data_IF_154816772008
#
_entry.id   IF_154816772008
#
_cell.length_a   1.000
_cell.length_b   1.000
_cell.length_c   1.000
_cell.angle_alpha   90.00
_cell.angle_beta   90.00
_cell.angle_gamma   90.00
#
_symmetry.space_group_name_H-M   'P 1'
#
loop_
_entity.id
_entity.type
_entity.pdbx_description
1 polymer ?
#
# COMPACT_ATOMS: atom_id res chain seq x y z
N UNK A 1 -1.83 85.72 14.83
CA UNK A 1 -0.51 85.43 15.02
C UNK A 1 -0.23 84.10 15.37
N UNK A 2 0.84 83.43 15.15
CA UNK A 2 1.66 82.46 14.82
C UNK A 2 1.53 80.76 15.25
N UNK A 3 2.43 80.18 14.57
CA UNK A 3 2.65 78.77 15.43
C UNK A 3 1.37 77.86 14.98
N UNK A 4 0.86 77.17 13.83
CA UNK A 4 2.30 76.36 13.46
C UNK A 4 3.38 74.80 14.43
N UNK A 5 2.71 73.75 14.07
CA UNK A 5 3.34 72.71 13.89
C UNK A 5 2.53 70.99 14.27
N UNK A 6 2.57 70.20 13.55
CA UNK A 6 3.28 69.10 13.80
C UNK A 6 1.68 67.80 13.79
N UNK A 7 0.82 67.85 12.20
CA UNK A 7 0.49 66.37 11.85
C UNK A 7 1.13 66.56 10.19
N UNK A 8 1.20 65.42 9.88
CA UNK A 8 1.22 65.21 9.16
C UNK A 8 3.25 64.95 8.74
N UNK A 9 3.43 63.46 9.18
CA UNK A 9 3.99 62.58 9.01
C UNK A 9 3.63 61.53 9.07
N UNK A 10 3.30 60.83 7.81
CA UNK A 10 4.10 59.90 7.14
C UNK A 10 2.83 59.45 5.91
N UNK A 11 2.55 60.04 5.20
CA UNK A 11 2.60 59.71 3.77
C UNK A 11 2.89 60.14 2.15
N UNK A 12 4.55 59.70 2.30
CA UNK A 12 5.34 60.22 1.21
C UNK A 12 6.15 59.45 1.21
N UNK A 13 6.12 58.09 1.04
CA UNK A 13 7.26 57.25 0.31
C UNK A 13 6.70 56.18 -0.73
N UNK A 14 6.15 57.02 -1.56
CA UNK A 14 6.04 56.68 -2.76
C UNK A 14 5.75 57.46 -4.03
N UNK A 15 7.31 58.07 -4.50
CA UNK A 15 7.79 59.00 -5.24
C UNK A 15 9.82 58.71 -5.00
N UNK A 16 9.84 58.60 -6.48
CA UNK A 16 11.17 58.71 -6.90
C UNK A 16 12.85 58.50 -6.17
N UNK A 17 12.99 57.36 -6.54
CA UNK A 17 14.33 56.78 -7.07
C UNK A 17 14.21 56.25 -8.25
N UNK A 18 14.34 57.30 -9.35
CA UNK A 18 14.53 57.23 -10.84
C UNK A 18 16.30 57.40 -10.55
N UNK A 19 17.07 56.36 -10.33
CA UNK A 19 18.46 56.62 -10.73
C UNK A 19 18.44 56.77 -12.32
N UNK A 20 18.64 57.82 -12.89
CA UNK A 20 19.47 58.73 -14.34
C UNK A 20 20.62 57.60 -14.31
N UNK A 21 21.06 56.30 -14.35
CA UNK A 21 22.32 56.01 -15.05
C UNK A 21 22.58 56.10 -15.60
N UNK A 22 22.86 57.13 -16.14
CA UNK A 22 23.97 57.44 -17.44
C UNK A 22 24.64 56.23 -17.74
N UNK A 23 24.51 55.92 -18.81
CA UNK A 23 24.76 54.64 -19.80
C UNK A 23 26.65 54.61 -19.50
N UNK A 24 27.42 55.52 -19.47
CA UNK A 24 29.09 55.30 -19.31
C UNK A 24 29.56 55.06 -17.45
N UNK A 25 28.65 55.17 -16.81
CA UNK A 25 28.69 54.34 -15.30
C UNK A 25 29.16 53.03 -15.21
N UNK A 26 28.48 52.25 -16.45
CA UNK A 26 28.00 50.83 -16.29
C UNK A 26 29.42 50.06 -17.17
N UNK A 27 30.30 50.81 -17.25
CA UNK A 27 31.46 50.50 -18.22
C UNK A 27 33.03 51.28 -17.27
N UNK A 28 32.92 50.44 -15.92
CA UNK A 28 33.30 49.53 -15.20
C UNK A 28 33.63 48.17 -15.65
N UNK A 29 34.68 48.12 -16.74
CA UNK A 29 34.71 47.10 -17.31
C UNK A 29 35.19 46.14 -16.67
N UNK A 30 34.74 45.17 -16.24
CA UNK A 30 35.26 43.81 -16.08
C UNK A 30 35.92 43.27 -17.15
N UNK A 31 37.65 43.67 -16.69
CA UNK A 31 38.48 43.03 -17.87
C UNK A 31 38.15 41.06 -17.87
N UNK A 32 37.49 40.99 -19.31
CA UNK A 32 36.96 39.69 -19.51
C UNK A 32 38.30 39.14 -20.00
N UNK A 33 38.88 38.16 -18.87
CA UNK A 33 39.92 37.66 -18.88
C UNK A 33 39.53 36.37 -20.33
N UNK A 34 40.76 36.96 -20.89
CA UNK A 34 40.03 35.51 -22.35
C UNK A 34 41.08 34.69 -21.92
N UNK A 35 40.35 33.66 -21.27
CA UNK A 35 40.89 32.06 -21.14
C UNK A 35 41.67 31.76 -22.77
N UNK A 36 43.19 31.79 -22.53
CA UNK A 36 43.67 31.70 -23.88
C UNK A 36 44.36 29.76 -23.40
N UNK A 37 43.78 28.74 -24.26
CA UNK A 37 44.36 27.61 -23.97
C UNK A 37 45.85 27.73 -24.82
N UNK A 38 47.03 26.54 -24.15
CA UNK A 38 48.09 27.20 -24.04
C UNK A 38 48.38 25.31 -25.08
N UNK A 39 49.10 25.95 -25.83
CA UNK A 39 49.94 24.77 -27.24
C UNK A 39 49.87 23.45 -26.94
N UNK A 40 50.25 23.33 -25.79
CA UNK A 40 50.27 21.69 -24.51
C UNK A 40 49.29 22.00 -23.59
N UNK A 41 48.12 22.26 -23.89
CA UNK A 41 46.53 21.73 -23.52
C UNK A 41 45.90 20.43 -23.87
N UNK A 42 46.38 19.32 -23.45
CA UNK A 42 45.62 17.88 -23.64
C UNK A 42 43.79 18.21 -23.79
N UNK A 43 43.92 17.78 -24.39
CA UNK A 43 42.23 17.78 -24.71
C UNK A 43 42.03 16.41 -24.60
N UNK A 44 41.20 16.02 -23.32
CA UNK A 44 40.13 15.07 -22.74
C UNK A 44 39.35 14.84 -23.49
N UNK A 45 38.68 13.89 -24.30
CA UNK A 45 37.95 14.01 -25.39
C UNK A 45 36.66 13.30 -24.24
N UNK A 46 35.59 14.09 -23.85
CA UNK A 46 34.44 14.00 -22.59
C UNK A 46 33.26 13.11 -23.61
N UNK A 47 33.38 11.66 -22.99
CA UNK A 47 32.50 10.99 -24.13
C UNK A 47 31.12 11.55 -23.66
N UNK A 48 30.23 11.12 -24.84
CA UNK A 48 29.05 12.23 -24.55
C UNK A 48 28.33 11.72 -23.74
N UNK A 49 27.36 12.68 -23.07
CA UNK A 49 26.94 12.38 -21.80
C UNK A 49 25.98 11.37 -22.49
N UNK A 50 25.99 9.55 -21.92
CA UNK A 50 24.43 9.27 -22.61
C UNK A 50 23.58 9.35 -21.83
N UNK A 51 22.35 9.88 -21.75
CA UNK A 51 21.06 9.23 -21.18
C UNK A 51 20.40 8.29 -21.24
N UNK A 52 20.97 8.29 -20.04
CA UNK A 52 20.57 6.93 -19.03
C UNK A 52 18.87 6.94 -18.81
N UNK A 53 18.75 5.98 -19.45
CA UNK A 53 16.46 5.70 -19.35
C UNK A 53 17.01 5.22 -18.04
N UNK A 54 15.87 5.61 -16.81
CA UNK A 54 15.75 4.95 -15.54
C UNK A 54 15.44 4.12 -15.82
N UNK A 55 16.11 2.80 -15.44
CA UNK A 55 15.31 1.82 -14.93
C UNK A 55 14.31 2.35 -14.10
N UNK A 56 12.71 1.20 -14.96
CA UNK A 56 11.24 1.34 -13.64
C UNK A 56 12.02 0.57 -12.53
N UNK A 57 10.99 1.03 -11.27
CA UNK A 57 11.51 0.95 -10.37
C UNK A 57 10.12 -0.68 -10.42
N UNK A 58 10.41 -1.96 -9.35
CA UNK A 58 9.36 -2.82 -9.89
C UNK A 58 8.01 -2.91 -9.38
N UNK A 59 7.85 -1.40 -8.64
CA UNK A 59 6.32 -1.36 -8.48
C UNK A 59 5.59 0.13 -9.70
N UNK A 60 7.45 -0.17 -10.32
CA UNK A 60 6.68 0.94 -11.15
C UNK A 60 6.21 0.07 -12.97
N UNK A 61 6.83 -0.97 -13.07
CA UNK A 61 6.52 -2.11 -13.70
C UNK A 61 4.89 -2.52 -14.26
N UNK A 62 4.38 -1.26 -15.01
CA UNK A 62 2.93 -1.39 -15.72
C UNK A 62 3.08 -2.83 -16.59
N UNK A 63 2.02 -3.59 -15.64
CA UNK A 63 1.42 -4.95 -16.13
C UNK A 63 0.56 -5.53 -17.27
N UNK A 64 -0.10 -4.03 -17.43
CA UNK A 64 -1.34 -3.24 -19.01
C UNK A 64 -2.17 -2.16 -17.82
N UNK A 65 -1.15 -0.67 -18.21
CA UNK A 65 -2.01 0.37 -17.46
C UNK A 65 -2.50 0.45 -16.03
N UNK A 66 -2.37 -0.57 -15.11
CA UNK A 66 -2.12 -0.69 -13.75
C UNK A 66 -0.78 -1.16 -13.66
N UNK A 67 -0.33 -0.53 -12.29
CA UNK A 67 0.73 -0.69 -11.31
C UNK A 67 0.34 -2.10 -10.87
N UNK A 68 1.68 -3.06 -10.73
CA UNK A 68 1.75 -4.31 -10.32
C UNK A 68 1.70 -4.11 -8.93
N UNK A 69 1.00 -5.49 -8.45
CA UNK A 69 0.60 -5.27 -6.89
C UNK A 69 2.10 -5.28 -6.57
N UNK A 70 2.13 -4.83 -5.37
CA UNK A 70 3.49 -5.34 -4.39
C UNK A 70 3.32 -5.42 -2.93
N UNK A 71 3.95 -6.01 -2.16
CA UNK A 71 3.60 -6.04 -0.64
C UNK A 71 3.19 -4.36 -0.21
N UNK A 72 3.64 -3.64 -0.82
CA UNK A 72 2.89 -2.18 -0.46
C UNK A 72 1.59 -1.81 -0.34
N UNK A 73 1.23 -2.55 -1.28
CA UNK A 73 -0.71 -3.18 -1.44
C UNK A 73 -1.36 -3.25 -0.15
N UNK A 74 -0.67 -3.67 0.89
CA UNK A 74 -0.98 -4.17 2.10
C UNK A 74 -0.81 -3.91 2.80
N UNK A 75 -0.43 -2.87 2.86
CA UNK A 75 -0.24 -1.97 4.20
C UNK A 75 -1.16 -1.50 5.44
N UNK A 76 -1.08 -1.44 6.52
CA UNK A 76 -2.54 -0.95 7.10
C UNK A 76 -2.85 0.01 6.82
N UNK A 77 -4.37 -0.03 6.64
CA UNK A 77 -5.19 1.59 6.62
C UNK A 77 -5.44 2.02 7.33
N UNK A 78 -5.14 1.93 8.81
CA UNK A 78 -5.95 2.60 9.73
C UNK A 78 -5.53 4.41 9.42
N UNK A 79 -6.80 4.65 10.24
CA UNK A 79 -6.86 6.27 10.09
C UNK A 79 -6.84 6.64 11.39
N UNK A 80 -5.91 8.04 11.90
CA UNK A 80 -5.97 8.48 13.23
C UNK A 80 -7.49 9.28 13.62
N UNK A 81 -8.29 10.10 12.64
CA UNK A 81 -8.88 10.55 12.15
C UNK A 81 -10.33 10.01 12.32
N UNK A 82 -10.25 8.49 12.04
CA UNK A 82 -11.54 7.66 12.60
C UNK A 82 -11.98 7.59 13.39
N UNK A 83 -13.43 7.70 13.79
CA UNK A 83 -13.92 8.14 14.81
C UNK A 83 -14.02 6.59 16.20
N UNK A 84 -13.86 7.86 17.33
CA UNK A 84 -13.91 6.78 18.62
C UNK A 84 -14.41 5.28 18.73
N UNK A 85 -14.46 4.25 18.38
CA UNK A 85 -15.74 3.00 18.70
C UNK A 85 -15.76 2.88 20.54
N UNK A 86 -16.99 2.89 20.41
CA UNK A 86 -17.09 2.49 22.16
C UNK A 86 -17.92 1.18 22.17
N UNK A 87 -17.23 0.38 22.32
CA UNK A 87 -18.21 -1.40 22.61
C UNK A 87 -19.26 -1.02 24.37
N UNK A 88 -20.31 -0.59 23.75
CA UNK A 88 -20.88 -1.02 25.29
C UNK A 88 -21.94 -2.01 25.39
N UNK A 89 -20.93 -3.06 24.87
CA UNK A 89 -21.95 -4.41 25.03
C UNK A 89 -21.60 -4.98 26.66
N UNK A 90 -21.05 -4.42 27.14
CA UNK A 90 -20.59 -5.16 28.77
C UNK A 90 -20.71 -3.38 29.78
N UNK A 91 -21.77 -3.02 30.18
CA UNK A 91 -22.09 -1.96 31.15
C UNK A 91 -21.21 -1.42 32.15
N UNK A 92 -20.22 -2.70 32.57
CA UNK A 92 -19.44 -2.04 33.65
C UNK A 92 -18.35 -1.94 33.05
N UNK A 93 -17.77 -2.78 31.83
CA UNK A 93 -16.35 -2.28 31.30
C UNK A 93 -16.92 -1.73 29.82
N UNK A 94 -17.34 -0.30 29.65
CA UNK A 94 -17.27 0.07 28.29
C UNK A 94 -15.39 0.62 28.01
N UNK A 95 -15.25 -0.47 27.21
CA UNK A 95 -14.00 -0.18 25.96
C UNK A 95 -14.62 1.00 24.74
N UNK A 96 -12.95 2.06 24.55
CA UNK A 96 -12.99 2.69 23.69
C UNK A 96 -11.83 2.52 23.04
N UNK A 97 -11.85 2.12 21.45
CA UNK A 97 -11.17 1.62 20.58
C UNK A 97 -10.40 2.88 19.70
N UNK A 98 -9.61 2.91 19.77
CA UNK A 98 -9.07 4.40 18.67
C UNK A 98 -8.47 3.53 17.26
N UNK A 99 -8.33 4.26 16.62
CA UNK A 99 -7.47 3.57 15.23
C UNK A 99 -6.14 3.74 15.41
N UNK A 100 -5.54 3.15 14.40
CA UNK A 100 -4.00 3.26 14.20
C UNK A 100 -3.32 4.66 13.56
N UNK A 101 -2.20 4.72 13.51
CA UNK A 101 -1.85 6.04 12.47
C UNK A 101 -1.53 5.09 11.15
N UNK A 102 -1.97 4.19 10.52
CA UNK A 102 -1.65 3.37 9.36
C UNK A 102 -0.38 3.23 8.81
N UNK A 103 0.42 2.89 8.10
CA UNK A 103 2.26 2.90 7.51
C UNK A 103 2.98 3.73 7.88
N UNK A 104 2.46 4.93 8.58
CA UNK A 104 3.09 5.92 8.67
C UNK A 104 4.18 5.35 10.23
N UNK A 105 3.86 4.81 11.00
CA UNK A 105 3.65 4.39 12.30
C UNK A 105 3.96 3.27 12.49
N UNK A 106 4.08 2.48 11.56
CA UNK A 106 4.34 1.05 11.76
C UNK A 106 4.66 0.27 10.50
N UNK A 107 5.25 -1.11 10.36
CA UNK A 107 5.68 -1.96 8.94
C UNK A 107 4.74 -2.43 9.24
N UNK A 108 4.78 -3.90 7.57
CA UNK A 108 4.50 -4.84 7.28
C UNK A 108 5.23 -6.00 8.46
N UNK A 109 4.39 -7.02 8.42
CA UNK A 109 4.94 -7.96 9.57
C UNK A 109 6.35 -8.67 8.99
N UNK A 110 7.13 -8.82 9.88
CA UNK A 110 8.70 -9.19 9.97
C UNK A 110 8.50 -11.23 9.54
N UNK A 111 8.92 -11.31 8.07
CA UNK A 111 8.88 -12.62 7.51
C UNK A 111 10.31 -12.96 7.14
N UNK A 112 10.81 -13.64 7.21
CA UNK A 112 12.42 -13.92 6.94
C UNK A 112 13.47 -12.94 7.12
N UNK A 113 13.45 -12.24 7.95
CA UNK A 113 14.18 -11.29 8.76
C UNK A 113 13.82 -10.07 7.86
N UNK A 114 12.64 -9.44 7.09
CA UNK A 114 12.13 -8.06 6.74
C UNK A 114 10.85 -8.09 6.16
N UNK A 115 10.30 -6.99 6.30
CA UNK A 115 9.05 -6.67 6.27
C UNK A 115 8.33 -7.10 4.98
N UNK A 116 7.58 -8.54 5.13
CA UNK A 116 6.61 -8.41 4.16
C UNK A 116 5.06 -9.28 4.40
N UNK A 117 4.86 -9.53 3.26
CA UNK A 117 3.28 -10.43 3.24
C UNK A 117 3.52 -11.84 2.69
N UNK A 118 3.08 -13.16 2.48
CA UNK A 118 2.82 -14.08 2.17
C UNK A 118 2.83 -13.93 0.60
N UNK A 119 4.20 -13.99 -0.59
CA UNK A 119 4.26 -13.98 -1.96
C UNK A 119 2.90 -14.61 -2.26
N UNK A 120 2.51 -15.78 -2.37
CA UNK A 120 1.42 -16.33 -3.07
C UNK A 120 0.24 -15.60 -2.80
N UNK A 121 0.28 -15.00 -2.24
CA UNK A 121 -1.32 -13.61 -2.22
C UNK A 121 -1.23 -12.17 -3.11
N UNK A 122 0.64 -12.17 -3.16
CA UNK A 122 1.06 -10.95 -4.16
C UNK A 122 0.64 -11.91 -5.61
N UNK A 123 1.33 -12.74 -5.57
CA UNK A 123 1.32 -13.61 -7.19
C UNK A 123 -0.32 -13.92 -7.41
N UNK A 124 -0.98 -14.47 -6.44
CA UNK A 124 -2.41 -14.38 -7.16
C UNK A 124 -3.24 -13.13 -7.57
N UNK A 125 -2.92 -12.14 -6.77
CA UNK A 125 -3.85 -11.00 -7.12
C UNK A 125 -2.78 -10.31 -8.29
N UNK A 126 -1.38 -10.62 -8.79
CA UNK A 126 -1.15 -9.91 -9.77
C UNK A 126 -1.40 -11.15 -11.11
N UNK A 127 -1.58 -12.42 -10.43
CA UNK A 127 -2.51 -13.12 -11.71
C UNK A 127 -3.62 -12.89 -12.19
N UNK A 128 -4.35 -12.41 -11.40
CA UNK A 128 -6.13 -12.37 -11.48
C UNK A 128 -6.11 -10.68 -12.34
N UNK A 129 -5.10 -9.92 -12.14
CA UNK A 129 -4.97 -8.23 -12.64
C UNK A 129 -4.60 -8.55 -13.92
N UNK A 130 -3.33 -9.64 -14.51
CA UNK A 130 -2.78 -10.21 -15.54
C UNK A 130 -3.99 -10.65 -16.62
N UNK A 131 -4.91 -11.52 -16.09
CA UNK A 131 -5.84 -12.54 -16.81
C UNK A 131 -6.76 -11.64 -17.22
N UNK A 132 -8.13 -10.31 -16.62
CA UNK A 132 -8.96 -9.77 -15.95
C UNK A 132 -8.39 -8.80 -16.99
N UNK A 133 -7.11 -8.00 -17.00
CA UNK A 133 -6.97 -6.83 -17.40
C UNK A 133 -7.73 -5.42 -16.84
N UNK A 134 -8.23 -5.71 -15.80
CA UNK A 134 -9.27 -5.09 -14.62
C UNK A 134 -8.48 -4.53 -13.13
N UNK A 135 -8.49 -3.61 -12.84
CA UNK A 135 -7.52 -3.45 -11.18
C UNK A 135 -8.14 -4.19 -10.14
N UNK A 136 -7.37 -4.78 -9.29
CA UNK A 136 -7.63 -5.84 -8.17
C UNK A 136 -7.64 -4.75 -7.38
N UNK A 137 -8.64 -4.56 -6.76
CA UNK A 137 -8.73 -3.58 -5.06
C UNK A 137 -8.97 -4.19 -3.90
N UNK A 138 -7.73 -4.36 -3.23
CA UNK A 138 -7.48 -4.75 -1.59
C UNK A 138 -7.95 -3.74 -0.74
N UNK A 139 -9.35 -4.42 -0.39
CA UNK A 139 -10.11 -4.00 0.92
C UNK A 139 -9.37 -3.58 1.63
N UNK A 140 -8.93 -4.87 2.47
CA UNK A 140 -7.72 -5.28 3.62
C UNK A 140 -6.62 -6.40 3.24
N UNK A 141 -5.27 -6.18 3.71
CA UNK A 141 -4.48 -6.14 3.95
C UNK A 141 -4.09 -6.80 5.06
N UNK A 142 -2.55 -6.04 5.19
CA UNK A 142 -2.18 -6.69 6.73
C UNK A 142 -2.78 -5.55 7.98
N UNK A 143 -3.17 -5.70 8.74
CA UNK A 143 -3.90 -5.03 9.82
C UNK A 143 -3.12 -5.04 11.63
N UNK A 144 -2.27 -3.72 12.17
CA UNK A 144 -1.80 -4.09 13.17
C UNK A 144 -2.82 -4.36 14.41
N UNK A 145 -2.41 -4.79 15.56
CA UNK A 145 -3.21 -5.01 16.41
C UNK A 145 -4.02 -3.89 17.06
N UNK A 146 -3.95 -2.79 17.11
CA UNK A 146 -4.40 -1.63 17.50
C UNK A 146 -5.24 -1.49 16.00
N UNK A 147 -5.18 -1.40 14.76
CA UNK A 147 -6.02 -0.85 13.64
C UNK A 147 -7.27 -2.43 13.59
N UNK A 148 -6.76 -3.55 14.09
CA UNK A 148 -7.45 -5.07 13.94
C UNK A 148 -8.40 -4.97 15.05
N UNK A 149 -8.53 -4.62 15.99
CA UNK A 149 -9.28 -4.34 17.82
C UNK A 149 -10.33 -3.30 17.09
N UNK A 150 -9.83 -2.03 16.20
CA UNK A 150 -10.56 -1.27 15.93
C UNK A 150 -11.72 -1.77 14.78
N UNK A 151 -11.60 -1.94 13.62
CA UNK A 151 -12.03 -2.88 12.47
C UNK A 151 -12.70 -3.57 12.68
N UNK A 152 -12.39 -4.71 13.40
CA UNK A 152 -13.51 -5.68 14.06
C UNK A 152 -13.25 -5.68 15.65
N UNK A 153 -14.17 -5.79 16.32
CA UNK A 153 -14.73 -5.77 17.61
C UNK A 153 -14.69 -7.42 18.04
N UNK A 154 -15.15 -8.84 16.97
CA UNK A 154 -15.51 -9.96 17.72
C UNK A 154 -14.59 -10.44 18.05
N UNK A 155 -14.83 -10.98 18.60
CA UNK A 155 -13.96 -12.66 18.81
C UNK A 155 -13.03 -13.38 18.00
N UNK A 156 -13.97 -13.60 17.16
CA UNK A 156 -13.15 -13.96 15.79
C UNK A 156 -12.01 -13.39 15.11
N UNK A 157 -12.30 -11.92 15.07
CA UNK A 157 -10.80 -10.98 14.88
C UNK A 157 -9.88 -10.96 15.21
N UNK A 158 -10.18 -11.58 16.91
CA UNK A 158 -8.67 -11.73 17.83
C UNK A 158 -7.51 -12.59 17.07
N UNK A 159 -7.67 -13.24 16.59
CA UNK A 159 -6.61 -14.28 15.57
C UNK A 159 -6.81 -14.43 13.98
N UNK A 160 -7.14 -12.76 13.67
CA UNK A 160 -6.72 -12.69 12.38
C UNK A 160 -5.85 -13.28 11.79
N UNK A 161 -5.70 -13.47 10.43
CA UNK A 161 -4.14 -13.35 9.99
C UNK A 161 -4.22 -12.60 9.04
N UNK A 162 -5.02 -11.35 8.90
CA UNK A 162 -4.60 -9.68 8.73
C UNK A 162 -3.52 -9.23 9.55
N UNK A 163 -3.47 -10.21 10.72
CA UNK A 163 -2.50 -9.60 11.85
C UNK A 163 -0.84 -9.99 11.48
N UNK A 164 -1.21 -10.91 10.83
CA UNK A 164 0.00 -12.02 10.01
C UNK A 164 0.61 -11.54 8.93
N UNK A 165 -0.26 -10.59 8.40
CA UNK A 165 -0.13 -10.73 6.67
C UNK A 165 0.15 -11.64 5.62
N UNK A 166 -0.51 -12.79 6.07
CA UNK A 166 -1.17 -13.65 5.59
C UNK A 166 -2.66 -14.00 5.33
N UNK A 167 -3.30 -12.70 5.34
CA UNK A 167 -4.56 -12.55 5.20
C UNK A 167 -4.89 -11.70 3.80
N UNK A 168 -5.83 -11.92 2.96
CA UNK A 168 -6.25 -10.15 2.24
C UNK A 168 -7.56 -10.42 1.54
N UNK A 169 -8.64 -9.67 1.54
CA UNK A 169 -9.97 -8.99 1.28
C UNK A 169 -9.68 -8.50 0.18
N UNK A 170 -10.06 -8.91 -0.93
CA UNK A 170 -10.45 -7.62 -2.12
C UNK A 170 -11.41 -8.23 -3.11
N UNK A 171 -11.75 -7.24 -4.28
CA UNK A 171 -12.43 -7.87 -5.68
C UNK A 171 -11.70 -7.15 -6.89
N UNK A 172 -12.77 -7.47 -8.06
CA UNK A 172 -11.68 -6.86 -8.77
C UNK A 172 -12.78 -5.43 -9.44
N UNK A 173 -12.09 -4.60 -10.06
CA UNK A 173 -13.23 -3.76 -10.40
C UNK A 173 -13.69 -3.59 -11.90
N UNK A 174 -14.95 -3.99 -11.84
CA UNK A 174 -15.92 -4.13 -12.90
C UNK A 174 -16.30 -5.45 -13.35
N UNK A 175 -15.88 -6.24 -12.05
CA UNK A 175 -16.37 -8.10 -11.51
C UNK A 175 -17.37 -8.28 -11.06
N UNK A 176 -17.53 -7.19 -10.06
CA UNK A 176 -17.90 -7.03 -8.81
C UNK A 176 -18.69 -8.32 -8.49
N UNK A 177 -20.02 -7.82 -9.41
CA UNK A 177 -21.31 -8.94 -10.02
C UNK A 177 -20.87 -10.32 -10.52
N UNK A 178 -19.66 -10.80 -10.51
CA UNK A 178 -18.93 -12.40 -11.47
C UNK A 178 -17.67 -12.73 -10.29
N UNK A 179 -17.88 -12.86 -9.19
CA UNK A 179 -16.90 -13.26 -7.70
C UNK A 179 -16.32 -14.84 -8.11
N UNK A 180 -17.49 -15.45 -8.42
CA UNK A 180 -17.28 -16.91 -8.89
C UNK A 180 -15.76 -17.21 -10.00
N UNK A 181 -16.43 -16.09 -11.27
CA UNK A 181 -14.86 -15.73 -12.40
C UNK A 181 -13.82 -15.60 -11.64
N UNK A 182 -13.51 -14.49 -10.37
CA UNK A 182 -12.04 -14.32 -9.80
C UNK A 182 -11.73 -15.78 -9.01
N UNK A 183 -12.53 -16.33 -8.63
CA UNK A 183 -11.93 -17.74 -7.89
C UNK A 183 -11.78 -18.99 -8.68
N UNK A 184 -12.14 -19.07 -10.15
CA UNK A 184 -12.23 -19.86 -10.94
C UNK A 184 -10.47 -19.41 -11.78
N UNK A 185 -10.28 -18.58 -11.86
CA UNK A 185 -9.12 -18.12 -11.98
C UNK A 185 -7.84 -17.95 -10.73
N UNK A 186 -8.40 -17.80 -9.58
CA UNK A 186 -7.48 -18.69 -8.43
C UNK A 186 -7.00 -19.74 -8.72
N UNK A 187 -8.21 -20.69 -9.49
CA UNK A 187 -7.80 -22.47 -9.27
C UNK A 187 -7.18 -22.37 -10.69
N UNK A 188 -7.02 -21.57 -11.53
CA UNK A 188 -6.02 -21.84 -12.69
C UNK A 188 -4.75 -21.06 -12.88
N UNK A 189 -4.63 -20.23 -11.62
CA UNK A 189 -3.21 -20.29 -11.50
C UNK A 189 -2.16 -20.94 -10.87
N UNK A 190 -2.94 -22.05 -10.23
CA UNK A 190 -2.54 -23.40 -9.28
C UNK A 190 -2.41 -24.41 -10.36
N UNK A 191 -2.89 -24.12 -11.65
CA UNK A 191 -2.82 -25.48 -12.54
C UNK A 191 -2.14 -25.14 -13.82
N UNK A 192 -1.87 -23.55 -13.96
CA UNK A 192 -1.27 -23.05 -15.37
C UNK A 192 0.57 -23.03 -14.33
N UNK A 193 0.81 -22.33 -13.28
CA UNK A 193 2.27 -21.96 -12.53
C UNK A 193 3.09 -23.38 -12.37
N UNK A 194 3.67 -23.84 -13.07
CA UNK A 194 4.97 -24.70 -13.21
C UNK A 194 5.02 -25.73 -11.67
N UNK A 195 5.36 -24.72 -11.09
CA UNK A 195 5.82 -24.76 -9.56
C UNK A 195 4.70 -25.61 -8.83
N UNK A 196 3.60 -25.64 -9.40
CA UNK A 196 2.73 -26.59 -8.60
C UNK A 196 2.02 -27.59 -8.93
N UNK A 197 2.56 -27.97 -10.52
CA UNK A 197 1.60 -29.07 -10.84
C UNK A 197 2.84 -30.42 -10.35
N UNK A 198 3.80 -30.20 -9.97
CA UNK A 198 4.56 -31.49 -9.87
C UNK A 198 3.87 -32.13 -8.37
N UNK A 199 2.80 -31.20 -7.37
CA UNK A 199 2.15 -32.13 -6.19
C UNK A 199 0.67 -31.37 -6.48
N UNK A 200 -0.18 -32.55 -6.63
CA UNK A 200 -1.48 -32.58 -6.99
C UNK A 200 -1.91 -31.81 -5.54
N UNK A 201 -1.30 -31.69 -4.67
CA UNK A 201 -2.13 -31.28 -3.32
C UNK A 201 -2.34 -29.76 -3.61
N UNK A 202 -1.99 -29.12 -4.21
CA UNK A 202 -1.65 -27.92 -4.60
C UNK A 202 -2.55 -27.79 -5.99
N UNK A 203 -3.02 -28.53 -6.45
CA UNK A 203 -3.72 -28.14 -7.54
C UNK A 203 -5.31 -28.12 -7.28
N UNK A 204 -5.68 -29.35 -6.44
CA UNK A 204 -6.68 -30.01 -5.88
C UNK A 204 -7.54 -29.22 -5.09
N UNK A 205 -8.05 -27.86 -5.33
CA UNK A 205 -9.15 -27.65 -4.53
C UNK A 205 -9.95 -28.66 -3.85
N UNK A 206 -10.30 -28.55 -2.36
CA UNK A 206 -11.71 -29.33 -1.77
C UNK A 206 -12.73 -28.07 -1.10
N UNK A 207 -14.21 -27.89 -0.92
CA UNK A 207 -15.01 -27.66 -0.13
C UNK A 207 -14.90 -28.07 1.20
N UNK A 208 -14.44 -26.86 1.72
CA UNK A 208 -14.85 -26.55 2.55
C UNK A 208 -15.80 -27.17 3.96
N UNK A 209 -16.56 -28.12 4.58
CA UNK A 209 -17.48 -29.01 4.94
C UNK A 209 -17.57 -28.79 6.25
N UNK A 210 -17.30 -27.96 6.88
CA UNK A 210 -17.70 -27.26 8.38
C UNK A 210 -17.93 -26.07 8.45
N UNK A 211 -19.58 -25.70 9.31
CA UNK A 211 -19.39 -24.50 8.90
C UNK A 211 -19.04 -23.21 9.13
N UNK A 212 -19.38 -22.27 8.94
CA UNK A 212 -18.44 -20.87 8.57
C UNK A 212 -18.97 -19.89 8.71
N UNK A 213 -18.47 -18.55 8.78
CA UNK A 213 -19.25 -17.01 9.00
C UNK A 213 -19.66 -16.58 7.91
N UNK A 214 -19.89 -17.36 6.44
CA UNK A 214 -19.44 -17.12 5.09
C UNK A 214 -21.09 -18.15 4.72
N UNK A 215 -21.89 -18.01 4.02
CA UNK A 215 -23.08 -19.06 3.44
C UNK A 215 -22.38 -19.66 2.46
N UNK A 216 -21.37 -19.56 1.42
CA UNK A 216 -21.14 -20.15 0.08
C UNK A 216 -19.86 -20.77 0.70
N UNK A 217 -20.03 -22.31 0.72
CA UNK A 217 -18.92 -22.92 1.70
C UNK A 217 -17.36 -22.75 0.87
N UNK A 218 -16.38 -22.19 1.89
CA UNK A 218 -15.37 -22.05 1.38
C UNK A 218 -14.40 -22.83 0.48
N UNK A 219 -13.25 -22.85 -0.21
CA UNK A 219 -12.30 -23.69 -1.01
C UNK A 219 -11.28 -23.55 -0.04
N UNK A 220 -10.60 -24.95 -0.41
CA UNK A 220 -9.01 -24.99 0.23
C UNK A 220 -8.41 -25.61 -0.64
N UNK A 221 -7.06 -25.79 -0.76
CA UNK A 221 -5.73 -26.29 -0.78
C UNK A 221 -4.53 -26.74 -0.06
N UNK A 222 -3.64 -26.84 -0.06
CA UNK A 222 -2.64 -27.33 0.58
C UNK A 222 -2.59 -25.91 1.01
N UNK A 223 -1.83 -24.88 0.05
CA UNK A 223 -1.44 -23.53 0.50
C UNK A 223 -2.14 -22.47 0.45
N UNK A 224 -3.53 -22.29 0.44
CA UNK A 224 -4.57 -21.28 0.56
C UNK A 224 -5.70 -22.03 1.20
N UNK A 225 -6.57 -20.91 2.02
CA UNK A 225 -7.94 -21.05 2.33
C UNK A 225 -8.92 -20.14 1.28
N UNK A 226 -10.03 -20.19 0.67
CA UNK A 226 -10.58 -19.13 0.04
C UNK A 226 -12.13 -19.08 0.28
N UNK A 227 -12.57 -17.76 1.11
CA UNK A 227 -14.03 -17.91 1.04
C UNK A 227 -14.35 -16.41 -0.01
N UNK A 228 -16.12 -16.77 -0.22
CA UNK A 228 -16.44 -15.77 -0.92
C UNK A 228 -17.66 -15.23 0.33
N UNK A 229 -17.35 -13.59 0.27
CA UNK A 229 -18.18 -13.34 1.10
C UNK A 229 -19.39 -12.46 0.31
N UNK A 230 -20.74 -12.50 0.72
CA UNK A 230 -21.30 -12.03 0.27
C UNK A 230 -21.53 -10.48 0.59
N UNK A 231 -22.64 -9.86 -0.54
CA UNK A 231 -22.72 -8.09 -0.47
C UNK A 231 -22.93 -7.91 1.38
N UNK A 232 -23.61 -8.28 2.13
CA UNK A 232 -23.64 -7.96 3.34
C UNK A 232 -22.93 -8.86 4.82
N UNK A 233 -21.92 -9.99 4.03
CA UNK A 233 -21.36 -10.35 4.93
C UNK A 233 -20.19 -10.31 5.60
N UNK A 234 -20.16 -10.19 6.90
CA UNK A 234 -18.44 -10.07 7.41
C UNK A 234 -17.68 -8.96 7.14
N UNK A 235 -19.06 -7.79 7.40
CA UNK A 235 -18.53 -6.11 7.23
C UNK A 235 -18.00 -5.59 8.22
N UNK A 236 -17.01 -4.87 7.84
CA UNK A 236 -16.00 -4.21 9.39
C UNK A 236 -15.79 -2.70 8.55
N UNK A 237 -14.85 -2.19 9.23
CA UNK A 237 -15.00 -0.54 8.91
C UNK A 237 -13.56 -0.98 7.50
N UNK A 238 -13.00 -1.39 7.13
CA UNK A 238 -12.05 -2.08 5.88
C UNK A 238 -12.83 -2.46 5.24
N UNK A 239 -13.41 -3.28 4.76
CA UNK A 239 -14.80 -3.80 3.79
C UNK A 239 -15.88 -3.11 3.34
N UNK A 240 -16.18 -1.78 3.89
CA UNK A 240 -17.21 -1.43 3.62
C UNK A 240 -17.67 -1.08 2.25
N UNK A 241 -18.15 -1.80 1.58
CA UNK A 241 -18.53 -1.60 -0.06
C UNK A 241 -19.56 -2.23 -0.22
N UNK A 242 -20.45 -2.25 -0.69
CA UNK A 242 -22.23 -2.72 -1.11
C UNK A 242 -21.67 -4.48 -1.69
N UNK A 243 -19.99 -4.93 -2.73
CA UNK A 243 -20.18 -5.59 -3.02
C UNK A 243 -19.62 -6.75 -2.86
N UNK A 244 -19.59 -8.11 -2.85
CA UNK A 244 -19.30 -9.28 -2.67
C UNK A 244 -17.72 -8.71 -3.01
N UNK A 245 -16.96 -9.50 -2.03
CA UNK A 245 -15.58 -9.64 -1.79
C UNK A 245 -14.99 -11.33 -1.52
N UNK A 246 -13.51 -11.21 -1.75
CA UNK A 246 -13.19 -12.41 -1.58
C UNK A 246 -12.20 -12.30 -0.85
N UNK A 247 -11.72 -13.38 0.43
CA UNK A 247 -11.20 -13.40 1.46
C UNK A 247 -10.34 -14.73 0.99
N UNK A 248 -8.60 -14.31 1.19
CA UNK A 248 -7.10 -15.64 0.78
C UNK A 248 -6.64 -15.31 1.83
N UNK A 249 -6.84 -16.97 2.68
CA UNK A 249 -5.76 -16.83 3.55
C UNK A 249 -4.97 -17.94 3.27
N UNK A 250 -3.70 -17.59 3.63
CA UNK A 250 -2.69 -18.40 3.73
C UNK A 250 -2.50 -19.75 4.83
N UNK A 251 -2.36 -21.16 4.23
CA UNK A 251 -2.56 -21.87 5.58
C UNK A 251 -0.93 -22.83 5.29
N UNK A 252 -0.18 -22.60 4.18
CA UNK A 252 1.35 -23.27 4.28
C UNK A 252 2.44 -21.79 3.80
N UNK A 253 3.61 -21.99 4.08
CA UNK A 253 4.35 -21.37 3.60
C UNK A 253 5.18 -22.34 2.70
N UNK A 254 5.61 -22.19 1.24
CA UNK A 254 6.62 -23.27 0.96
C UNK A 254 7.67 -22.97 0.98
N UNK A 255 8.14 -21.90 1.11
CA UNK A 255 9.54 -21.19 1.41
C UNK A 255 10.02 -21.97 2.81
N UNK A 256 9.43 -21.95 3.86
CA UNK A 256 9.72 -22.57 5.52
C UNK A 256 8.88 -23.97 5.43
N UNK A 257 8.47 -24.33 4.55
CA UNK A 257 7.74 -26.02 4.50
C UNK A 257 6.92 -25.45 6.06
N UNK A 258 6.40 -24.06 6.42
CA UNK A 258 5.99 -24.25 7.52
C UNK A 258 4.42 -23.92 7.44
N UNK A 259 2.87 -24.71 8.49
CA UNK A 259 1.75 -24.01 8.53
C UNK A 259 1.91 -22.41 8.76
N UNK A 260 0.98 -22.08 8.70
CA UNK A 260 0.96 -20.58 8.66
C UNK A 260 -0.55 -20.72 9.50
N UNK A 261 -0.03 -19.85 10.65
CA UNK A 261 -1.55 -19.64 11.50
C UNK A 261 -0.62 -18.92 12.63
N UNK A 262 -1.82 -18.02 12.83
CA UNK A 262 -1.50 -17.07 13.82
C UNK A 262 -1.18 -17.38 15.33
N UNK A 263 -0.53 -15.94 15.76
CA UNK A 263 0.35 -16.52 17.30
C UNK A 263 0.28 -15.32 17.34
N UNK A 264 0.44 -14.79 18.88
CA UNK A 264 0.65 -13.12 19.48
C UNK A 264 1.28 -13.13 19.26
N UNK A 265 2.49 -13.71 19.66
CA UNK A 265 4.20 -13.34 19.46
C UNK A 265 4.21 -12.50 18.06
N UNK A 266 3.51 -13.49 16.62
CA UNK A 266 3.88 -12.59 15.36
C UNK A 266 2.76 -11.45 14.88
N UNK A 267 1.77 -11.41 15.47
CA UNK A 267 0.63 -10.54 15.40
C UNK A 267 1.05 -9.23 16.53
N UNK A 268 1.83 -9.28 17.55
CA UNK A 268 1.94 -8.22 18.30
C UNK A 268 3.60 -7.91 18.15
N UNK A 269 4.90 -8.79 17.98
CA UNK A 269 6.34 -8.09 17.93
C UNK A 269 6.26 -8.60 16.53
N UNK A 270 5.78 -9.28 15.66
CA UNK A 270 6.49 -9.23 14.41
C UNK A 270 6.25 -8.23 13.06
N UNK A 271 6.27 -6.78 13.66
CA UNK A 271 6.66 -5.86 12.62
C UNK A 271 7.42 -4.89 13.76
N UNK A 272 7.95 -4.01 12.62
CA UNK A 272 8.50 -2.62 12.97
C UNK A 272 7.28 -1.30 13.58
N UNK A 273 7.44 -1.23 14.51
CA UNK A 273 6.51 -0.02 15.19
C UNK A 273 7.69 1.72 15.48
#
# INVERSE_FOLDING_TARGET
MNCQRFFIFLSFIFIACSSNDTEDQKKQCHKIETITRMDKDEFYPFETPQKKTLDLYPFEERSLDYYKITKEFFRCKGQPLNPERVDSSNKDNIKVYLDCESSAKHGLPLINGGENVYPILVDILNYIQRQTKKRVVITCGHRCPKHNSYADISNSAKNSKHMIGAEVDFYVQGLENSPQKIIDLIFDYYKTEPKYRIDNTYTSFLSYKNPTDVSTPPWYNKEIFIKLNESTENRDFNNRHPYPYITIQVIFDRATKQKVTYSWEKAHRGYLQ
#
